data_IF_571159954100
#
_entry.id   IF_571159954100
#
_cell.length_a   1.000
_cell.length_b   1.000
_cell.length_c   1.000
_cell.angle_alpha   90.00
_cell.angle_beta   90.00
_cell.angle_gamma   90.00
#
_symmetry.space_group_name_H-M   'P 1'
#
loop_
_entity.id
_entity.type
_entity.pdbx_description
1 polymer ?
2 branched ?
3 branched ?
4 branched ?
5 branched ?
6 branched ?
7 non-polymer ?
8 non-polymer ?
9 non-polymer ?
10 water ?
#
# COMPACT_ATOMS: atom_id res chain seq x y z
N UNK A 3 10.91 13.81 6.19
CA UNK A 3 11.36 12.48 6.59
C UNK A 3 10.33 11.75 7.51
N UNK A 4 9.51 12.54 8.26
CA UNK A 4 8.48 11.98 9.16
C UNK A 4 7.18 11.80 8.42
N UNK A 5 6.60 10.59 8.52
CA UNK A 5 5.32 10.28 7.90
C UNK A 5 4.22 10.70 8.87
N UNK A 6 3.22 11.44 8.37
CA UNK A 6 2.06 11.81 9.18
C UNK A 6 0.88 11.00 8.64
N UNK A 7 0.33 10.12 9.47
CA UNK A 7 -0.82 9.33 9.07
C UNK A 7 -2.06 9.64 9.89
N UNK A 8 -3.23 9.55 9.26
CA UNK A 8 -4.52 9.81 9.90
C UNK A 8 -5.61 8.94 9.37
N UNK A 9 -6.66 8.78 10.16
CA UNK A 9 -7.88 8.02 9.84
C UNK A 9 -8.91 8.97 9.31
N UNK A 10 -9.72 8.51 8.36
CA UNK A 10 -10.80 9.29 7.78
C UNK A 10 -12.09 8.52 8.01
N UNK A 11 -13.21 9.25 8.24
CA UNK A 11 -14.54 8.69 8.51
C UNK A 11 -15.07 7.84 7.37
N UNK A 12 -15.65 6.70 7.73
CA UNK A 12 -16.25 5.75 6.81
C UNK A 12 -17.13 4.84 7.59
N UNK A 13 -18.44 5.00 7.38
CA UNK A 13 -19.48 4.20 8.04
C UNK A 13 -19.36 2.73 7.65
N UNK A 14 -18.88 2.48 6.42
CA UNK A 14 -18.65 1.14 5.89
C UNK A 14 -17.50 0.39 6.54
N UNK A 15 -16.68 1.07 7.36
CA UNK A 15 -15.56 0.43 8.06
C UNK A 15 -15.82 0.32 9.57
N UNK A 16 -15.94 -0.94 10.05
CA UNK A 16 -16.12 -1.29 11.45
C UNK A 16 -14.87 -0.80 12.20
N UNK A 17 -15.08 -0.06 13.29
CA UNK A 17 -14.01 0.48 14.11
C UNK A 17 -14.00 1.99 14.18
N UNK A 18 -12.78 2.58 14.31
CA UNK A 18 -12.58 4.03 14.40
C UNK A 18 -13.32 4.84 13.32
N UNK A 19 -13.25 4.40 12.05
CA UNK A 19 -13.89 5.05 10.91
C UNK A 19 -15.42 5.18 11.07
N UNK A 20 -16.09 4.13 11.61
CA UNK A 20 -17.55 4.13 11.86
C UNK A 20 -17.89 5.13 12.98
N UNK A 21 -17.09 5.13 14.07
CA UNK A 21 -17.19 6.02 15.21
C UNK A 21 -17.01 7.48 14.79
N UNK A 22 -16.09 7.77 13.85
CA UNK A 22 -15.83 9.14 13.37
C UNK A 22 -17.03 9.65 12.58
N UNK A 23 -17.63 8.78 11.74
CA UNK A 23 -18.83 9.11 10.98
C UNK A 23 -19.98 9.50 11.92
N UNK A 24 -20.21 8.69 12.98
CA UNK A 24 -21.24 8.91 14.00
C UNK A 24 -21.00 10.23 14.71
N UNK A 25 -19.74 10.46 15.15
CA UNK A 25 -19.31 11.66 15.86
C UNK A 25 -19.08 12.91 14.97
N UNK A 26 -19.39 12.80 13.67
CA UNK A 26 -19.22 13.89 12.70
C UNK A 26 -17.81 14.44 12.58
N UNK A 27 -16.81 13.57 12.72
CA UNK A 27 -15.37 13.82 12.70
C UNK A 27 -14.85 13.36 11.32
N UNK A 28 -14.12 14.23 10.60
CA UNK A 28 -13.63 13.88 9.28
C UNK A 28 -12.24 13.23 9.28
N UNK A 29 -11.28 13.84 9.99
CA UNK A 29 -9.91 13.33 10.05
C UNK A 29 -9.42 13.24 11.50
N UNK A 30 -8.91 12.06 11.87
CA UNK A 30 -8.36 11.80 13.21
C UNK A 30 -6.94 11.25 13.06
N UNK A 31 -5.94 11.94 13.66
CA UNK A 31 -4.51 11.60 13.61
C UNK A 31 -4.27 10.19 14.11
N UNK A 32 -3.43 9.42 13.39
CA UNK A 32 -3.00 8.07 13.75
C UNK A 32 -1.60 8.18 14.40
N UNK A 33 -0.65 8.84 13.73
CA UNK A 33 0.69 9.07 14.24
C UNK A 33 1.61 9.87 13.33
N UNK A 34 2.78 10.24 13.87
CA UNK A 34 3.86 10.94 13.17
C UNK A 34 5.05 9.99 13.30
N UNK A 35 5.48 9.41 12.17
CA UNK A 35 6.52 8.40 12.23
C UNK A 35 7.89 8.74 11.68
N UNK A 36 8.90 9.02 12.55
CA UNK A 36 10.27 9.19 12.06
C UNK A 36 10.84 7.83 11.58
N UNK A 37 12.04 7.82 10.97
CA UNK A 37 12.67 6.58 10.49
C UNK A 37 12.84 5.56 11.65
N UNK A 38 13.37 6.03 12.80
CA UNK A 38 13.65 5.25 14.00
C UNK A 38 12.42 4.87 14.79
N UNK A 39 12.22 3.54 15.02
CA UNK A 39 11.17 2.99 15.88
C UNK A 39 11.79 2.72 17.26
N UNK A 40 11.09 3.17 18.31
CA UNK A 40 11.51 3.02 19.71
C UNK A 40 11.40 1.58 20.22
N UNK A 41 12.43 1.13 20.93
CA UNK A 41 12.43 -0.21 21.54
C UNK A 41 12.90 -0.06 22.97
N UNK A 42 12.30 -0.86 23.84
CA UNK A 42 12.70 -0.87 25.24
C UNK A 42 11.77 -0.11 26.13
N UNK A 43 12.28 0.22 27.32
CA UNK A 43 11.50 0.94 28.31
C UNK A 43 11.48 2.41 27.95
N UNK A 44 10.26 2.99 27.75
CA UNK A 44 10.17 4.44 27.49
C UNK A 44 10.85 5.31 28.55
N UNK A 45 11.17 6.54 28.18
CA UNK A 45 11.82 7.50 29.05
C UNK A 45 10.82 8.10 30.06
N UNK A 46 9.52 8.16 29.69
CA UNK A 46 8.44 8.73 30.47
C UNK A 46 7.12 8.00 30.20
N UNK A 47 6.35 7.69 31.25
CA UNK A 47 5.04 7.05 31.12
C UNK A 47 4.02 8.14 30.82
N UNK A 48 3.48 8.11 29.61
CA UNK A 48 2.48 9.06 29.13
C UNK A 48 1.17 8.93 29.92
N UNK A 49 0.79 9.99 30.63
CA UNK A 49 -0.43 9.98 31.44
C UNK A 49 -1.61 10.40 30.58
N UNK A 50 -2.84 9.97 30.95
CA UNK A 50 -4.07 10.33 30.22
C UNK A 50 -4.25 11.83 30.16
N UNK A 51 -3.83 12.56 31.22
CA UNK A 51 -3.93 14.02 31.28
C UNK A 51 -3.14 14.62 30.12
N UNK A 52 -1.88 14.20 29.98
CA UNK A 52 -0.95 14.59 28.93
C UNK A 52 -1.51 14.19 27.58
N UNK A 53 -1.91 12.93 27.41
CA UNK A 53 -2.45 12.41 26.16
C UNK A 53 -3.79 13.00 25.75
N UNK A 54 -4.61 13.51 26.71
CA UNK A 54 -5.91 14.14 26.42
C UNK A 54 -5.71 15.52 25.76
N UNK A 55 -4.50 16.14 25.97
CA UNK A 55 -4.06 17.43 25.41
C UNK A 55 -3.93 17.41 23.88
N UNK A 56 -3.95 16.21 23.25
CA UNK A 56 -3.95 16.05 21.79
C UNK A 56 -5.45 16.06 21.42
N UNK A 57 -6.03 17.28 21.34
CA UNK A 57 -7.44 17.53 21.05
C UNK A 57 -7.88 17.19 19.68
N UNK A 58 -8.90 16.34 19.66
CA UNK A 58 -9.55 15.89 18.44
C UNK A 58 -9.10 14.53 17.95
N UNK A 59 -7.97 14.01 18.48
CA UNK A 59 -7.43 12.70 18.08
C UNK A 59 -8.19 11.62 18.83
N UNK A 60 -8.92 10.79 18.09
CA UNK A 60 -9.67 9.68 18.63
C UNK A 60 -8.79 8.44 18.69
N UNK A 61 -9.08 7.58 19.66
CA UNK A 61 -8.42 6.30 19.91
C UNK A 61 -9.00 5.26 18.94
N UNK A 62 -8.16 4.37 18.40
CA UNK A 62 -8.59 3.33 17.47
C UNK A 62 -9.17 2.11 18.20
N UNK A 63 -9.20 2.17 19.54
CA UNK A 63 -9.66 1.14 20.45
C UNK A 63 -11.13 1.24 20.90
N UNK A 64 -11.87 0.09 20.79
CA UNK A 64 -13.26 -0.09 21.23
C UNK A 64 -13.34 -0.02 22.77
N UNK A 65 -12.28 -0.53 23.44
CA UNK A 65 -12.07 -0.61 24.90
C UNK A 65 -12.21 0.76 25.59
N UNK A 66 -12.06 1.88 24.84
CA UNK A 66 -12.17 3.25 25.35
C UNK A 66 -13.30 3.99 24.64
N UNK A 67 -14.12 3.25 23.87
CA UNK A 67 -15.23 3.77 23.05
C UNK A 67 -14.67 4.82 22.07
N UNK A 68 -13.48 4.49 21.48
CA UNK A 68 -12.75 5.31 20.52
C UNK A 68 -12.54 6.76 21.01
N UNK A 69 -11.97 6.91 22.25
CA UNK A 69 -11.73 8.22 22.87
C UNK A 69 -10.25 8.47 23.21
N UNK A 70 -9.78 7.96 24.38
CA UNK A 70 -8.40 8.10 24.85
C UNK A 70 -8.14 7.02 25.91
N UNK A 71 -6.86 6.57 26.12
CA UNK A 71 -5.65 7.07 25.47
C UNK A 71 -4.78 5.93 24.93
N UNK A 72 -5.37 4.79 24.59
CA UNK A 72 -4.62 3.63 24.09
C UNK A 72 -3.72 3.88 22.86
N UNK A 73 -4.33 4.24 21.70
CA UNK A 73 -3.59 4.57 20.47
C UNK A 73 -2.56 5.66 20.76
N UNK A 74 -2.97 6.70 21.52
CA UNK A 74 -2.15 7.84 21.92
C UNK A 74 -0.88 7.40 22.65
N UNK A 75 -1.02 6.55 23.70
CA UNK A 75 0.10 6.01 24.49
C UNK A 75 1.01 5.11 23.65
N UNK A 76 0.38 4.26 22.80
CA UNK A 76 1.07 3.38 21.87
C UNK A 76 2.01 4.16 20.98
N UNK A 77 1.54 5.31 20.46
CA UNK A 77 2.30 6.21 19.59
C UNK A 77 3.52 6.80 20.27
N UNK A 78 3.38 7.24 21.52
CA UNK A 78 4.48 7.79 22.30
C UNK A 78 5.50 6.69 22.58
N UNK A 79 5.03 5.49 22.96
CA UNK A 79 5.86 4.32 23.26
C UNK A 79 6.68 3.81 22.08
N UNK A 80 6.07 3.70 20.88
CA UNK A 80 6.70 3.17 19.67
C UNK A 80 7.45 4.22 18.84
N UNK A 81 6.91 5.45 18.73
CA UNK A 81 7.48 6.49 17.86
C UNK A 81 7.90 7.79 18.52
N UNK A 82 7.41 8.05 19.72
CA UNK A 82 7.65 9.32 20.38
C UNK A 82 8.88 9.53 21.22
N UNK A 83 9.06 8.72 22.26
CA UNK A 83 10.11 8.88 23.26
C UNK A 83 11.55 8.93 22.82
N UNK A 84 11.97 8.01 21.96
CA UNK A 84 13.36 7.90 21.50
C UNK A 84 13.73 8.92 20.42
N UNK A 85 12.74 9.69 19.91
CA UNK A 85 12.90 10.66 18.84
C UNK A 85 12.73 12.12 19.28
N UNK A 86 11.73 12.39 20.17
CA UNK A 86 11.45 13.74 20.69
C UNK A 86 12.04 13.96 22.06
N UNK A 87 12.38 12.85 22.77
CA UNK A 87 13.01 12.82 24.09
C UNK A 87 12.11 13.28 25.23
N UNK A 88 11.36 14.37 25.01
CA UNK A 88 10.42 14.93 25.96
C UNK A 88 8.99 14.90 25.44
N UNK A 89 8.02 14.63 26.32
CA UNK A 89 6.63 14.57 25.93
C UNK A 89 6.03 15.91 25.50
N UNK A 90 6.47 17.02 26.13
CA UNK A 90 5.97 18.36 25.82
C UNK A 90 6.11 18.70 24.34
N UNK A 91 7.32 18.64 23.70
CA UNK A 91 7.42 18.93 22.25
C UNK A 91 6.60 17.99 21.35
N UNK A 92 6.50 16.72 21.73
CA UNK A 92 5.73 15.70 21.05
C UNK A 92 4.23 16.03 21.10
N UNK A 93 3.68 16.32 22.32
CA UNK A 93 2.26 16.67 22.55
C UNK A 93 1.84 17.87 21.72
N UNK A 94 2.65 18.97 21.77
CA UNK A 94 2.41 20.21 21.02
C UNK A 94 2.30 19.93 19.53
N UNK A 95 3.19 19.08 18.98
CA UNK A 95 3.20 18.72 17.56
C UNK A 95 1.99 17.90 17.17
N UNK A 96 1.75 16.78 17.88
CA UNK A 96 0.60 15.92 17.67
C UNK A 96 -0.69 16.73 17.70
N UNK A 97 -0.83 17.65 18.68
CA UNK A 97 -2.00 18.51 18.81
C UNK A 97 -2.12 19.55 17.68
N UNK A 98 -1.02 20.20 17.28
CA UNK A 98 -1.00 21.17 16.18
C UNK A 98 -1.33 20.45 14.87
N UNK A 99 -0.79 19.23 14.66
CA UNK A 99 -1.06 18.39 13.48
C UNK A 99 -2.55 18.03 13.43
N UNK A 100 -3.13 17.62 14.58
CA UNK A 100 -4.55 17.31 14.67
C UNK A 100 -5.41 18.57 14.45
N UNK A 101 -4.96 19.74 14.96
CA UNK A 101 -5.66 21.03 14.80
C UNK A 101 -5.83 21.32 13.34
N UNK A 102 -4.74 21.18 12.56
CA UNK A 102 -4.66 21.39 11.12
C UNK A 102 -5.53 20.38 10.39
N UNK A 103 -5.59 19.12 10.88
CA UNK A 103 -6.40 18.05 10.27
C UNK A 103 -7.89 18.32 10.40
N UNK A 104 -8.30 18.93 11.53
CA UNK A 104 -9.65 19.35 11.88
C UNK A 104 -10.14 20.44 10.89
N UNK A 105 -9.21 21.30 10.43
CA UNK A 105 -9.48 22.39 9.50
C UNK A 105 -10.06 21.93 8.16
N UNK A 106 -9.64 20.77 7.68
CA UNK A 106 -10.11 20.24 6.41
C UNK A 106 -9.03 19.53 5.62
N UNK A 107 -9.28 19.34 4.32
CA UNK A 107 -8.35 18.66 3.40
C UNK A 107 -6.94 19.26 3.47
N UNK A 108 -5.94 18.45 3.86
CA UNK A 108 -4.57 18.96 3.98
C UNK A 108 -3.96 19.29 2.63
N UNK A 109 -2.80 19.99 2.64
CA UNK A 109 -2.05 20.33 1.44
C UNK A 109 -1.57 19.04 0.73
N UNK A 110 -1.07 18.06 1.52
CA UNK A 110 -0.59 16.76 1.08
C UNK A 110 -1.49 15.68 1.70
N UNK A 111 -2.30 14.99 0.87
CA UNK A 111 -3.21 13.92 1.30
C UNK A 111 -3.22 12.82 0.26
N UNK A 112 -2.65 11.66 0.64
CA UNK A 112 -2.49 10.46 -0.20
C UNK A 112 -3.13 9.26 0.47
N UNK A 113 -3.98 8.53 -0.27
CA UNK A 113 -4.66 7.33 0.25
C UNK A 113 -3.67 6.25 0.63
N UNK A 114 -3.94 5.51 1.73
CA UNK A 114 -3.12 4.41 2.26
C UNK A 114 -3.95 3.13 2.16
N UNK A 115 -5.09 3.10 2.84
CA UNK A 115 -6.03 2.00 2.85
C UNK A 115 -7.38 2.51 2.38
N UNK A 116 -7.97 1.79 1.42
CA UNK A 116 -9.24 2.09 0.78
C UNK A 116 -10.26 1.03 1.21
N UNK A 117 -11.52 1.25 0.87
CA UNK A 117 -12.62 0.34 1.03
C UNK A 117 -13.49 0.70 -0.16
N UNK A 118 -13.43 -0.13 -1.20
CA UNK A 118 -14.20 0.11 -2.40
C UNK A 118 -15.68 -0.05 -2.09
N UNK A 119 -16.49 0.98 -2.43
CA UNK A 119 -17.95 0.97 -2.25
C UNK A 119 -18.58 0.79 -3.63
N UNK A 120 -19.26 -0.36 -3.81
CA UNK A 120 -19.89 -0.77 -5.06
C UNK A 120 -21.04 0.15 -5.48
N UNK A 121 -21.81 0.66 -4.50
CA UNK A 121 -22.96 1.55 -4.70
C UNK A 121 -22.56 2.91 -5.30
N UNK A 122 -21.64 3.63 -4.64
CA UNK A 122 -21.17 4.95 -5.08
C UNK A 122 -20.09 4.86 -6.17
N UNK A 123 -19.50 3.65 -6.38
CA UNK A 123 -18.44 3.31 -7.35
C UNK A 123 -17.14 4.11 -7.07
N UNK A 124 -16.80 4.24 -5.76
CA UNK A 124 -15.66 5.01 -5.29
C UNK A 124 -14.76 4.23 -4.36
N UNK A 125 -13.51 4.68 -4.28
CA UNK A 125 -12.52 4.18 -3.35
C UNK A 125 -12.63 5.05 -2.11
N UNK A 126 -13.29 4.54 -1.06
CA UNK A 126 -13.49 5.30 0.17
C UNK A 126 -12.24 5.16 1.02
N UNK A 127 -11.47 6.23 1.09
CA UNK A 127 -10.20 6.30 1.82
C UNK A 127 -10.46 6.22 3.32
N UNK A 128 -9.95 5.15 3.96
CA UNK A 128 -10.08 4.92 5.41
C UNK A 128 -8.88 5.51 6.17
N UNK A 129 -7.69 5.48 5.55
CA UNK A 129 -6.46 6.06 6.09
C UNK A 129 -5.71 6.78 4.99
N UNK A 130 -5.10 7.92 5.31
CA UNK A 130 -4.33 8.71 4.36
C UNK A 130 -3.05 9.26 4.99
N UNK A 131 -2.08 9.69 4.16
CA UNK A 131 -0.83 10.26 4.65
C UNK A 131 -0.34 11.44 3.81
N UNK A 132 0.74 12.14 4.24
CA UNK A 132 1.31 13.30 3.55
C UNK A 132 2.38 12.95 2.46
N UNK A 133 2.50 11.65 2.10
CA UNK A 133 3.45 11.12 1.10
C UNK A 133 2.76 9.98 0.33
N UNK A 134 2.98 9.79 -1.00
CA UNK A 134 2.34 8.65 -1.68
C UNK A 134 2.94 7.33 -1.20
N UNK A 135 2.11 6.28 -1.17
CA UNK A 135 2.51 4.95 -0.68
C UNK A 135 1.74 3.83 -1.41
N UNK A 136 2.32 2.58 -1.56
CA UNK A 136 1.55 1.50 -2.20
C UNK A 136 0.18 1.35 -1.55
N UNK A 137 -0.88 1.38 -2.36
CA UNK A 137 -2.26 1.30 -1.90
C UNK A 137 -2.68 -0.05 -1.36
N UNK A 138 -3.78 -0.09 -0.59
CA UNK A 138 -4.35 -1.31 0.02
C UNK A 138 -5.87 -1.24 -0.07
N UNK A 139 -6.47 -2.28 -0.64
CA UNK A 139 -7.91 -2.39 -0.80
C UNK A 139 -8.50 -1.41 -1.79
N UNK A 140 -7.66 -0.90 -2.70
CA UNK A 140 -8.08 0.07 -3.71
C UNK A 140 -8.29 -0.62 -5.06
N UNK A 141 -9.40 -0.31 -5.73
CA UNK A 141 -9.73 -0.87 -7.03
C UNK A 141 -9.17 0.09 -8.06
N UNK A 142 -8.36 -0.42 -8.99
CA UNK A 142 -7.73 0.38 -10.05
C UNK A 142 -8.76 0.89 -11.07
N UNK A 143 -8.68 2.17 -11.40
CA UNK A 143 -9.59 2.84 -12.34
C UNK A 143 -10.72 3.62 -11.70
N UNK A 144 -10.95 3.40 -10.38
CA UNK A 144 -12.03 4.06 -9.61
C UNK A 144 -11.54 5.33 -8.92
N UNK A 145 -12.42 6.34 -8.78
CA UNK A 145 -12.13 7.61 -8.10
C UNK A 145 -12.12 7.45 -6.58
N UNK A 146 -11.49 8.39 -5.87
CA UNK A 146 -11.30 8.34 -4.42
C UNK A 146 -12.17 9.31 -3.64
N UNK A 147 -12.62 8.89 -2.46
CA UNK A 147 -13.39 9.72 -1.52
C UNK A 147 -12.64 9.84 -0.20
N UNK A 148 -12.13 11.04 0.08
CA UNK A 148 -11.41 11.35 1.30
C UNK A 148 -12.40 12.12 2.14
N UNK A 149 -13.08 11.40 3.07
CA UNK A 149 -14.09 11.95 3.96
C UNK A 149 -15.05 12.90 3.21
N UNK A 150 -15.60 12.40 2.09
CA UNK A 150 -16.54 13.12 1.25
C UNK A 150 -15.98 13.86 0.06
N UNK A 151 -14.68 14.24 0.12
CA UNK A 151 -14.03 14.96 -0.98
C UNK A 151 -13.63 13.96 -2.08
N UNK A 152 -14.12 14.19 -3.29
CA UNK A 152 -13.86 13.35 -4.46
C UNK A 152 -12.59 13.81 -5.21
N UNK A 153 -11.63 12.87 -5.36
CA UNK A 153 -10.34 13.07 -6.03
C UNK A 153 -10.17 12.01 -7.13
N UNK A 154 -9.60 12.40 -8.28
CA UNK A 154 -9.37 11.51 -9.42
C UNK A 154 -8.30 10.48 -9.10
N UNK A 155 -7.16 10.96 -8.61
CA UNK A 155 -6.01 10.13 -8.25
C UNK A 155 -5.94 9.76 -6.77
N UNK A 156 -4.95 8.93 -6.36
CA UNK A 156 -4.83 8.57 -4.93
C UNK A 156 -4.33 9.69 -4.04
N UNK A 157 -3.81 10.76 -4.65
CA UNK A 157 -3.30 11.94 -3.95
C UNK A 157 -4.01 13.19 -4.43
N UNK A 158 -3.98 14.26 -3.62
CA UNK A 158 -4.62 15.53 -3.97
C UNK A 158 -3.64 16.51 -4.67
N UNK A 159 -2.68 15.92 -5.41
CA UNK A 159 -1.64 16.58 -6.18
C UNK A 159 -1.03 15.56 -7.17
N UNK A 160 -0.31 16.03 -8.19
CA UNK A 160 0.28 15.09 -9.15
C UNK A 160 1.63 14.52 -8.73
N UNK A 161 1.77 13.19 -8.90
CA UNK A 161 2.97 12.43 -8.53
C UNK A 161 3.85 12.08 -9.74
N UNK A 162 3.20 11.46 -10.75
CA UNK A 162 3.74 10.91 -11.98
C UNK A 162 4.42 11.89 -12.93
N UNK A 163 5.29 11.32 -13.83
CA UNK A 163 6.04 11.94 -14.93
C UNK A 163 6.73 13.25 -14.58
N UNK B 3 9.16 -5.09 4.76
CA UNK B 3 9.13 -3.63 4.58
C UNK B 3 8.79 -3.22 3.12
N UNK B 4 9.28 -4.02 2.14
CA UNK B 4 9.08 -3.81 0.71
C UNK B 4 8.19 -4.90 0.15
N UNK B 5 7.17 -4.48 -0.61
CA UNK B 5 6.23 -5.40 -1.26
C UNK B 5 6.85 -5.83 -2.58
N UNK B 6 6.89 -7.13 -2.85
CA UNK B 6 7.34 -7.64 -4.14
C UNK B 6 6.10 -8.15 -4.87
N UNK B 7 5.78 -7.52 -6.01
CA UNK B 7 4.63 -7.95 -6.80
C UNK B 7 5.04 -8.47 -8.17
N UNK B 8 4.31 -9.46 -8.67
CA UNK B 8 4.58 -10.08 -9.96
C UNK B 8 3.31 -10.50 -10.65
N UNK B 9 3.40 -10.64 -11.98
CA UNK B 9 2.33 -11.07 -12.86
C UNK B 9 2.48 -12.54 -13.07
N UNK B 10 1.35 -13.24 -13.22
CA UNK B 10 1.32 -14.67 -13.50
C UNK B 10 0.56 -14.86 -14.80
N UNK B 11 0.97 -15.86 -15.60
CA UNK B 11 0.38 -16.19 -16.89
C UNK B 11 -1.09 -16.59 -16.80
N UNK B 12 -1.88 -16.07 -17.72
CA UNK B 12 -3.29 -16.35 -17.84
C UNK B 12 -3.73 -15.96 -19.23
N UNK B 13 -4.05 -16.97 -20.04
CA UNK B 13 -4.51 -16.80 -21.40
C UNK B 13 -5.85 -16.05 -21.44
N UNK B 14 -6.65 -16.20 -20.38
CA UNK B 14 -7.93 -15.52 -20.23
C UNK B 14 -7.81 -14.03 -19.98
N UNK B 15 -6.59 -13.51 -19.71
CA UNK B 15 -6.38 -12.09 -19.46
C UNK B 15 -5.63 -11.42 -20.61
N UNK B 16 -6.31 -10.52 -21.33
CA UNK B 16 -5.75 -9.71 -22.40
C UNK B 16 -4.65 -8.82 -21.78
N UNK B 17 -3.48 -8.84 -22.41
CA UNK B 17 -2.33 -8.07 -21.95
C UNK B 17 -1.15 -8.94 -21.61
N UNK B 18 -0.31 -8.50 -20.63
CA UNK B 18 0.88 -9.21 -20.18
C UNK B 18 0.65 -10.69 -19.88
N UNK B 19 -0.42 -11.01 -19.14
CA UNK B 19 -0.77 -12.38 -18.77
C UNK B 19 -0.94 -13.31 -19.99
N UNK B 20 -1.61 -12.83 -21.07
CA UNK B 20 -1.83 -13.54 -22.35
C UNK B 20 -0.46 -13.79 -23.01
N UNK B 21 0.38 -12.73 -23.10
CA UNK B 21 1.73 -12.75 -23.67
C UNK B 21 2.65 -13.71 -22.93
N UNK B 22 2.54 -13.76 -21.60
CA UNK B 22 3.30 -14.67 -20.75
C UNK B 22 2.96 -16.12 -21.11
N UNK B 23 1.64 -16.45 -21.18
CA UNK B 23 1.16 -17.77 -21.55
C UNK B 23 1.75 -18.22 -22.90
N UNK B 24 1.70 -17.33 -23.93
CA UNK B 24 2.23 -17.58 -25.28
C UNK B 24 3.73 -17.83 -25.21
N UNK B 25 4.47 -16.98 -24.48
CA UNK B 25 5.91 -17.09 -24.29
C UNK B 25 6.38 -18.14 -23.27
N UNK B 26 5.44 -18.94 -22.73
CA UNK B 26 5.74 -20.00 -21.75
C UNK B 26 6.44 -19.54 -20.48
N UNK B 27 6.09 -18.33 -20.02
CA UNK B 27 6.61 -17.62 -18.86
C UNK B 27 5.56 -17.76 -17.74
N UNK B 28 5.96 -18.21 -16.54
CA UNK B 28 5.01 -18.40 -15.45
C UNK B 28 4.86 -17.16 -14.56
N UNK B 29 5.98 -16.56 -14.14
CA UNK B 29 5.99 -15.38 -13.28
C UNK B 29 6.90 -14.29 -13.85
N UNK B 30 6.35 -13.07 -13.98
CA UNK B 30 7.09 -11.90 -14.46
C UNK B 30 6.94 -10.78 -13.42
N UNK B 31 8.07 -10.27 -12.90
CA UNK B 31 8.13 -9.23 -11.88
C UNK B 31 7.39 -7.97 -12.33
N UNK B 32 6.61 -7.37 -11.42
CA UNK B 32 5.88 -6.13 -11.64
C UNK B 32 6.70 -5.01 -10.97
N UNK B 33 7.06 -5.17 -9.70
CA UNK B 33 7.87 -4.21 -8.95
C UNK B 33 8.18 -4.61 -7.52
N UNK B 34 9.09 -3.83 -6.90
CA UNK B 34 9.48 -3.94 -5.48
C UNK B 34 9.11 -2.59 -4.87
N UNK B 35 8.11 -2.58 -4.00
CA UNK B 35 7.64 -1.32 -3.49
C UNK B 35 7.91 -0.96 -2.05
N UNK B 36 8.87 -0.04 -1.77
CA UNK B 36 9.06 0.43 -0.38
C UNK B 36 7.87 1.30 0.05
N UNK B 37 7.83 1.71 1.33
CA UNK B 37 6.74 2.56 1.87
C UNK B 37 6.58 3.86 1.06
N UNK B 38 7.72 4.54 0.81
CA UNK B 38 7.84 5.81 0.10
C UNK B 38 7.71 5.68 -1.42
N UNK B 39 6.74 6.40 -2.00
CA UNK B 39 6.57 6.52 -3.45
C UNK B 39 7.27 7.81 -3.89
N UNK B 40 8.05 7.72 -4.97
CA UNK B 40 8.82 8.82 -5.53
C UNK B 40 7.95 9.88 -6.20
N UNK B 41 8.25 11.15 -5.91
CA UNK B 41 7.58 12.30 -6.51
C UNK B 41 8.64 13.28 -6.98
N UNK B 42 8.35 13.91 -8.10
CA UNK B 42 9.25 14.90 -8.66
C UNK B 42 10.07 14.37 -9.80
N UNK B 43 11.14 15.10 -10.11
CA UNK B 43 12.02 14.74 -11.20
C UNK B 43 12.98 13.66 -10.74
N UNK B 44 12.98 12.48 -11.42
CA UNK B 44 13.97 11.42 -11.08
C UNK B 44 15.42 11.90 -11.06
N UNK B 45 16.27 11.19 -10.34
CA UNK B 45 17.68 11.51 -10.21
C UNK B 45 18.46 11.12 -11.46
N UNK B 46 17.98 10.09 -12.18
CA UNK B 46 18.63 9.51 -13.36
C UNK B 46 17.58 8.94 -14.32
N UNK B 47 17.75 9.20 -15.62
CA UNK B 47 16.89 8.68 -16.69
C UNK B 47 17.36 7.26 -17.00
N UNK B 48 16.53 6.28 -16.65
CA UNK B 48 16.80 4.85 -16.86
C UNK B 48 16.86 4.53 -18.36
N UNK B 49 18.02 4.07 -18.84
CA UNK B 49 18.20 3.76 -20.26
C UNK B 49 17.77 2.32 -20.51
N UNK B 50 17.36 2.00 -21.77
CA UNK B 50 16.94 0.65 -22.15
C UNK B 50 18.04 -0.36 -21.89
N UNK B 51 19.32 0.04 -22.07
CA UNK B 51 20.48 -0.83 -21.86
C UNK B 51 20.47 -1.30 -20.42
N UNK B 52 20.35 -0.34 -19.46
CA UNK B 52 20.28 -0.57 -18.02
C UNK B 52 19.06 -1.42 -17.70
N UNK B 53 17.87 -1.03 -18.19
CA UNK B 53 16.63 -1.73 -17.94
C UNK B 53 16.53 -3.11 -18.56
N UNK B 54 17.29 -3.39 -19.64
CA UNK B 54 17.33 -4.71 -20.30
C UNK B 54 18.06 -5.74 -19.41
N UNK B 55 18.93 -5.25 -18.48
CA UNK B 55 19.69 -6.04 -17.51
C UNK B 55 18.82 -6.76 -16.47
N UNK B 56 17.51 -6.42 -16.38
CA UNK B 56 16.52 -7.11 -15.54
C UNK B 56 15.97 -8.25 -16.44
N UNK B 57 16.77 -9.30 -16.63
CA UNK B 57 16.47 -10.44 -17.49
C UNK B 57 15.26 -11.24 -17.04
N UNK B 58 14.31 -11.44 -17.95
CA UNK B 58 13.11 -12.24 -17.72
C UNK B 58 11.85 -11.45 -17.38
N UNK B 59 12.02 -10.17 -16.97
CA UNK B 59 10.91 -9.29 -16.60
C UNK B 59 10.33 -8.74 -17.87
N UNK B 60 9.07 -9.09 -18.14
CA UNK B 60 8.34 -8.60 -19.31
C UNK B 60 7.63 -7.31 -18.99
N UNK B 61 7.48 -6.48 -20.00
CA UNK B 61 6.79 -5.18 -19.97
C UNK B 61 5.27 -5.43 -20.07
N UNK B 62 4.48 -4.67 -19.32
CA UNK B 62 3.02 -4.81 -19.32
C UNK B 62 2.37 -4.04 -20.52
N UNK B 63 3.20 -3.43 -21.35
CA UNK B 63 2.84 -2.64 -22.51
C UNK B 63 2.83 -3.35 -23.86
N UNK B 64 1.73 -3.19 -24.63
CA UNK B 64 1.52 -3.71 -26.00
C UNK B 64 2.46 -3.00 -26.99
N UNK B 65 2.73 -1.71 -26.73
CA UNK B 65 3.57 -0.78 -27.49
C UNK B 65 5.01 -1.30 -27.68
N UNK B 66 5.45 -2.26 -26.83
CA UNK B 66 6.78 -2.87 -26.89
C UNK B 66 6.68 -4.36 -27.13
N UNK B 67 5.46 -4.85 -27.46
CA UNK B 67 5.11 -6.26 -27.66
C UNK B 67 5.47 -7.03 -26.37
N UNK B 68 5.15 -6.41 -25.20
CA UNK B 68 5.39 -6.96 -23.87
C UNK B 68 6.85 -7.41 -23.68
N UNK B 69 7.82 -6.50 -23.93
CA UNK B 69 9.25 -6.81 -23.81
C UNK B 69 9.99 -5.87 -22.85
N UNK B 70 10.36 -4.65 -23.30
CA UNK B 70 11.09 -3.65 -22.53
C UNK B 70 10.92 -2.29 -23.25
N UNK B 71 11.01 -1.13 -22.54
CA UNK B 71 11.30 -1.01 -21.12
C UNK B 71 10.30 -0.11 -20.40
N UNK B 72 9.06 0.00 -20.90
CA UNK B 72 8.04 0.88 -20.31
C UNK B 72 7.74 0.64 -18.81
N UNK B 73 7.20 -0.55 -18.48
CA UNK B 73 6.92 -0.93 -17.08
C UNK B 73 8.17 -0.79 -16.22
N UNK B 74 9.34 -1.25 -16.75
CA UNK B 74 10.65 -1.18 -16.12
C UNK B 74 11.03 0.26 -15.74
N UNK B 75 10.93 1.22 -16.69
CA UNK B 75 11.21 2.65 -16.45
C UNK B 75 10.22 3.27 -15.45
N UNK B 76 8.93 2.92 -15.59
CA UNK B 76 7.86 3.36 -14.70
C UNK B 76 8.18 3.01 -13.27
N UNK B 77 8.67 1.79 -13.05
CA UNK B 77 9.06 1.30 -11.73
C UNK B 77 10.21 2.07 -11.10
N UNK B 78 11.23 2.39 -11.88
CA UNK B 78 12.37 3.16 -11.42
C UNK B 78 11.90 4.58 -11.06
N UNK B 79 11.05 5.18 -11.91
CA UNK B 79 10.52 6.53 -11.72
C UNK B 79 9.63 6.69 -10.49
N UNK B 80 8.72 5.73 -10.25
CA UNK B 80 7.77 5.76 -9.14
C UNK B 80 8.30 5.18 -7.82
N UNK B 81 9.09 4.08 -7.89
CA UNK B 81 9.55 3.36 -6.69
C UNK B 81 11.05 3.24 -6.49
N UNK B 82 11.82 3.43 -7.54
CA UNK B 82 13.24 3.19 -7.50
C UNK B 82 14.19 4.28 -7.04
N UNK B 83 14.18 5.42 -7.74
CA UNK B 83 15.13 6.51 -7.54
C UNK B 83 15.27 7.12 -6.17
N UNK B 84 14.17 7.44 -5.52
CA UNK B 84 14.15 8.11 -4.21
C UNK B 84 14.43 7.17 -3.04
N UNK B 85 14.50 5.85 -3.31
CA UNK B 85 14.71 4.83 -2.29
C UNK B 85 16.08 4.11 -2.36
N UNK B 86 16.58 3.81 -3.61
CA UNK B 86 17.86 3.16 -3.87
C UNK B 86 18.94 4.14 -4.23
N UNK B 87 18.54 5.37 -4.65
CA UNK B 87 19.42 6.49 -5.01
C UNK B 87 20.20 6.29 -6.30
N UNK B 88 20.79 5.09 -6.50
CA UNK B 88 21.52 4.75 -7.71
C UNK B 88 20.85 3.56 -8.37
N UNK B 89 20.88 3.51 -9.69
CA UNK B 89 20.24 2.46 -10.49
C UNK B 89 20.89 1.10 -10.37
N UNK B 90 22.23 1.07 -10.18
CA UNK B 90 22.98 -0.19 -10.06
C UNK B 90 22.42 -1.12 -8.96
N UNK B 91 22.27 -0.69 -7.68
CA UNK B 91 21.73 -1.59 -6.65
C UNK B 91 20.31 -2.06 -6.95
N UNK B 92 19.49 -1.14 -7.50
CA UNK B 92 18.11 -1.38 -7.90
C UNK B 92 18.04 -2.46 -8.99
N UNK B 93 18.82 -2.31 -10.08
CA UNK B 93 18.89 -3.26 -11.20
C UNK B 93 19.26 -4.67 -10.73
N UNK B 94 20.34 -4.79 -9.91
CA UNK B 94 20.80 -6.06 -9.38
C UNK B 94 19.70 -6.78 -8.59
N UNK B 95 18.94 -6.02 -7.77
CA UNK B 95 17.84 -6.56 -6.96
C UNK B 95 16.67 -7.04 -7.81
N UNK B 96 16.18 -6.16 -8.68
CA UNK B 96 15.10 -6.46 -9.62
C UNK B 96 15.43 -7.74 -10.41
N UNK B 97 16.68 -7.84 -10.90
CA UNK B 97 17.13 -9.00 -11.66
C UNK B 97 17.22 -10.30 -10.83
N UNK B 98 17.78 -10.22 -9.60
CA UNK B 98 17.88 -11.36 -8.68
C UNK B 98 16.46 -11.82 -8.28
N UNK B 99 15.54 -10.86 -8.03
CA UNK B 99 14.13 -11.15 -7.70
C UNK B 99 13.46 -11.88 -8.88
N UNK B 100 13.68 -11.41 -10.10
CA UNK B 100 13.13 -12.05 -11.29
C UNK B 100 13.73 -13.45 -11.49
N UNK B 101 15.05 -13.61 -11.20
CA UNK B 101 15.78 -14.87 -11.32
C UNK B 101 15.10 -15.93 -10.46
N UNK B 102 14.81 -15.56 -9.21
CA UNK B 102 14.14 -16.37 -8.22
C UNK B 102 12.70 -16.69 -8.63
N UNK B 103 12.02 -15.73 -9.27
CA UNK B 103 10.64 -15.91 -9.74
C UNK B 103 10.52 -16.93 -10.87
N UNK B 104 11.56 -16.96 -11.73
CA UNK B 104 11.75 -17.89 -12.86
C UNK B 104 11.88 -19.33 -12.34
N UNK B 105 12.50 -19.52 -11.17
CA UNK B 105 12.70 -20.81 -10.51
C UNK B 105 11.40 -21.58 -10.23
N UNK B 106 10.33 -20.87 -9.88
CA UNK B 106 9.04 -21.48 -9.59
C UNK B 106 8.30 -20.82 -8.45
N UNK B 107 7.31 -21.55 -7.88
CA UNK B 107 6.47 -21.07 -6.79
C UNK B 107 7.32 -20.54 -5.62
N UNK B 108 7.18 -19.24 -5.29
CA UNK B 108 7.99 -18.66 -4.22
C UNK B 108 7.60 -19.18 -2.83
N UNK B 109 8.43 -18.87 -1.82
CA UNK B 109 8.17 -19.25 -0.42
C UNK B 109 6.89 -18.53 0.07
N UNK B 110 6.74 -17.23 -0.28
CA UNK B 110 5.60 -16.36 0.06
C UNK B 110 4.91 -15.94 -1.25
N UNK B 111 3.70 -16.45 -1.50
CA UNK B 111 2.89 -16.14 -2.70
C UNK B 111 1.41 -16.02 -2.32
N UNK B 112 0.91 -14.76 -2.37
CA UNK B 112 -0.45 -14.37 -2.02
C UNK B 112 -1.13 -13.68 -3.19
N UNK B 113 -2.36 -14.13 -3.55
CA UNK B 113 -3.14 -13.55 -4.67
C UNK B 113 -3.48 -12.09 -4.42
N UNK B 114 -3.44 -11.26 -5.49
CA UNK B 114 -3.75 -9.83 -5.45
C UNK B 114 -4.98 -9.60 -6.33
N UNK B 115 -4.87 -9.91 -7.63
CA UNK B 115 -5.94 -9.79 -8.60
C UNK B 115 -6.18 -11.16 -9.22
N UNK B 116 -7.46 -11.55 -9.24
CA UNK B 116 -7.95 -12.83 -9.76
C UNK B 116 -8.75 -12.58 -11.03
N UNK B 117 -9.10 -13.65 -11.74
CA UNK B 117 -9.96 -13.68 -12.90
C UNK B 117 -10.64 -15.02 -12.72
N UNK B 118 -11.88 -15.00 -12.25
CA UNK B 118 -12.63 -16.22 -12.04
C UNK B 118 -12.94 -16.87 -13.38
N UNK B 119 -12.58 -18.15 -13.53
CA UNK B 119 -12.85 -18.94 -14.75
C UNK B 119 -13.98 -19.90 -14.43
N UNK B 120 -15.13 -19.69 -15.11
CA UNK B 120 -16.36 -20.45 -14.92
C UNK B 120 -16.21 -21.93 -15.31
N UNK B 121 -15.42 -22.21 -16.37
CA UNK B 121 -15.17 -23.57 -16.89
C UNK B 121 -14.43 -24.47 -15.89
N UNK B 122 -13.24 -24.03 -15.43
CA UNK B 122 -12.39 -24.76 -14.48
C UNK B 122 -12.86 -24.61 -13.03
N UNK B 123 -13.74 -23.60 -12.75
CA UNK B 123 -14.32 -23.25 -11.44
C UNK B 123 -13.22 -22.82 -10.44
N UNK B 124 -12.25 -22.03 -10.95
CA UNK B 124 -11.09 -21.57 -10.19
C UNK B 124 -10.87 -20.08 -10.26
N UNK B 125 -10.17 -19.56 -9.25
CA UNK B 125 -9.72 -18.17 -9.19
C UNK B 125 -8.33 -18.16 -9.82
N UNK B 126 -8.25 -17.72 -11.08
CA UNK B 126 -6.97 -17.68 -11.80
C UNK B 126 -6.25 -16.41 -11.42
N UNK B 127 -5.20 -16.57 -10.61
CA UNK B 127 -4.38 -15.49 -10.08
C UNK B 127 -3.60 -14.83 -11.22
N UNK B 128 -3.89 -13.55 -11.47
CA UNK B 128 -3.22 -12.78 -12.52
C UNK B 128 -2.01 -12.03 -11.94
N UNK B 129 -2.10 -11.61 -10.67
CA UNK B 129 -1.04 -10.93 -9.94
C UNK B 129 -0.97 -11.46 -8.53
N UNK B 130 0.25 -11.63 -8.00
CA UNK B 130 0.48 -12.12 -6.64
C UNK B 130 1.60 -11.37 -5.93
N UNK B 131 1.66 -11.45 -4.60
CA UNK B 131 2.70 -10.76 -3.82
C UNK B 131 3.23 -11.60 -2.65
N UNK B 132 4.28 -11.13 -1.94
CA UNK B 132 4.90 -11.84 -0.82
C UNK B 132 4.26 -11.54 0.56
N UNK B 133 3.08 -10.86 0.58
CA UNK B 133 2.32 -10.46 1.79
C UNK B 133 0.82 -10.58 1.48
N UNK B 134 -0.06 -11.01 2.44
CA UNK B 134 -1.50 -11.07 2.11
C UNK B 134 -2.07 -9.67 1.95
N UNK B 135 -3.07 -9.52 1.07
CA UNK B 135 -3.68 -8.23 0.75
C UNK B 135 -5.19 -8.42 0.37
N UNK B 136 -6.07 -7.42 0.60
CA UNK B 136 -7.48 -7.57 0.16
C UNK B 136 -7.55 -7.90 -1.33
N UNK B 137 -8.27 -8.96 -1.65
CA UNK B 137 -8.38 -9.50 -3.01
C UNK B 137 -9.18 -8.63 -3.98
N UNK B 138 -9.02 -8.88 -5.30
CA UNK B 138 -9.71 -8.17 -6.39
C UNK B 138 -10.10 -9.16 -7.47
N UNK B 139 -11.37 -9.16 -7.84
CA UNK B 139 -11.92 -10.05 -8.86
C UNK B 139 -11.95 -11.50 -8.48
N UNK B 140 -11.90 -11.78 -7.15
CA UNK B 140 -11.91 -13.14 -6.62
C UNK B 140 -13.30 -13.56 -6.17
N UNK B 141 -13.69 -14.80 -6.52
CA UNK B 141 -14.98 -15.36 -6.18
C UNK B 141 -14.84 -16.12 -4.86
N UNK B 142 -15.59 -15.69 -3.83
CA UNK B 142 -15.53 -16.29 -2.50
C UNK B 142 -16.00 -17.76 -2.53
N UNK B 143 -15.19 -18.64 -1.95
CA UNK B 143 -15.50 -20.07 -1.88
C UNK B 143 -14.82 -20.93 -2.93
N UNK B 144 -14.23 -20.29 -3.96
CA UNK B 144 -13.53 -20.96 -5.06
C UNK B 144 -12.02 -21.08 -4.80
N UNK B 145 -11.39 -22.17 -5.30
CA UNK B 145 -9.95 -22.43 -5.18
C UNK B 145 -9.14 -21.56 -6.14
N UNK B 146 -7.83 -21.41 -5.87
CA UNK B 146 -6.93 -20.54 -6.62
C UNK B 146 -5.94 -21.27 -7.50
N UNK B 147 -5.64 -20.67 -8.67
CA UNK B 147 -4.65 -21.19 -9.62
C UNK B 147 -3.56 -20.13 -9.82
N UNK B 148 -2.36 -20.42 -9.33
CA UNK B 148 -1.19 -19.56 -9.46
C UNK B 148 -0.35 -20.20 -10.54
N UNK B 149 -0.50 -19.72 -11.79
CA UNK B 149 0.20 -20.23 -12.98
C UNK B 149 0.19 -21.77 -13.02
N UNK B 150 -1.00 -22.35 -12.84
CA UNK B 150 -1.21 -23.79 -12.86
C UNK B 150 -1.23 -24.50 -11.52
N UNK B 151 -0.58 -23.91 -10.48
CA UNK B 151 -0.53 -24.49 -9.14
C UNK B 151 -1.84 -24.19 -8.41
N UNK B 152 -2.54 -25.24 -7.97
CA UNK B 152 -3.81 -25.16 -7.27
C UNK B 152 -3.62 -25.04 -5.76
N UNK B 153 -4.17 -23.96 -5.19
CA UNK B 153 -4.09 -23.64 -3.75
C UNK B 153 -5.55 -23.45 -3.21
N UNK B 154 -5.82 -23.96 -2.01
CA UNK B 154 -7.13 -23.84 -1.39
C UNK B 154 -7.45 -22.40 -1.01
N UNK B 155 -6.51 -21.75 -0.32
CA UNK B 155 -6.64 -20.37 0.12
C UNK B 155 -5.96 -19.37 -0.81
N UNK B 156 -6.02 -18.05 -0.50
CA UNK B 156 -5.37 -17.05 -1.36
C UNK B 156 -3.83 -16.96 -1.24
N UNK B 157 -3.22 -17.60 -0.19
CA UNK B 157 -1.78 -17.61 0.10
C UNK B 157 -1.29 -19.06 0.18
N UNK B 158 -0.01 -19.31 -0.16
CA UNK B 158 0.60 -20.64 -0.09
C UNK B 158 1.26 -20.90 1.33
N UNK B 159 0.79 -20.18 2.37
CA UNK B 159 1.22 -20.25 3.78
C UNK B 159 0.16 -19.61 4.69
N UNK B 160 0.23 -19.86 6.00
CA UNK B 160 -0.72 -19.28 6.96
C UNK B 160 -0.03 -18.45 8.06
N UNK B 161 1.27 -18.72 8.36
CA UNK B 161 2.09 -18.01 9.37
C UNK B 161 2.11 -16.51 9.11
N UNK B 162 2.02 -15.69 10.17
CA UNK B 162 1.99 -14.22 10.10
C UNK B 162 3.32 -13.63 9.67
N UNK B 163 3.27 -12.64 8.77
CA UNK B 163 4.41 -11.88 8.24
C UNK B 163 4.01 -10.39 8.10
#
# INVERSE_FOLDING_TARGET
>A
RSENITQWNLQDNGTEGIQRAMFQRGVNRSLHGIWPEKICTGVPSHLATDTELKAIHGMMDASEKTNYTCCRLQRHEWNKHGWCNWYNIEPWILLMNKTQANLTEGQPLRECAVTCRYDRDSDLNVVTQARDSPTPLTGCKKGKNFSFAGILVQGPCNFEIAVSDVL
>B
RSENITQWNLQDNGTEGIQRAMFQRGVNRSLHGIWPEKICTGVPSHLATDTELKAIHGMMDASEKTNYTCCRLQRHEWNKHGWCNWYNIEPWILLMNKTQANLTEGQPLRECAVTCRYDRDSDLNVVTQARDSPTPLTGCKKGKNFSFAGILVQGPCNFEIAVSDVL
#
